data_IF_637585231657
#
_entry.id   IF_637585231657
#
_cell.length_a   1.000
_cell.length_b   1.000
_cell.length_c   1.000
_cell.angle_alpha   90.00
_cell.angle_beta   90.00
_cell.angle_gamma   90.00
#
_symmetry.space_group_name_H-M   'P 1'
#
loop_
_entity.id
_entity.type
_entity.pdbx_description
1 polymer ?
#
# COMPACT_ATOMS: atom_id res chain seq x y z
N UNK A 1 -18.23 51.32 1.71
CA UNK A 1 -16.98 49.97 1.78
C UNK A 1 -17.50 49.42 2.45
N UNK A 2 -17.42 48.07 2.32
CA UNK A 2 -18.69 47.11 2.92
C UNK A 2 -17.38 45.88 3.39
N UNK A 3 -16.62 45.77 3.80
CA UNK A 3 -15.65 44.48 3.79
C UNK A 3 -16.10 43.06 3.59
N UNK A 4 -16.21 42.20 3.13
CA UNK A 4 -16.67 41.19 2.90
C UNK A 4 -15.43 40.19 3.33
N UNK A 5 -15.69 40.01 4.69
CA UNK A 5 -14.70 38.75 5.72
C UNK A 5 -14.84 37.57 5.11
N UNK A 6 -14.54 36.98 4.05
CA UNK A 6 -15.06 35.62 3.26
C UNK A 6 -14.51 34.50 4.35
N UNK A 7 -14.94 34.13 5.45
CA UNK A 7 -14.25 32.61 6.30
C UNK A 7 -14.42 31.38 5.66
N UNK A 8 -13.02 31.36 4.93
CA UNK A 8 -12.67 30.14 4.53
C UNK A 8 -12.41 28.85 5.33
N UNK A 9 -13.72 28.25 5.66
CA UNK A 9 -13.55 26.92 6.50
C UNK A 9 -12.54 26.03 6.02
N UNK A 10 -11.23 25.50 6.30
CA UNK A 10 -10.51 25.11 5.93
C UNK A 10 -10.70 23.72 6.25
N UNK A 11 -11.51 22.77 5.95
CA UNK A 11 -11.89 21.29 6.33
C UNK A 11 -10.43 20.88 5.76
N UNK A 12 -10.19 20.57 6.82
CA UNK A 12 -8.59 19.78 7.00
C UNK A 12 -9.48 18.26 7.11
N UNK A 13 -9.45 17.20 5.58
CA UNK A 13 -9.40 16.16 5.97
C UNK A 13 -8.60 15.38 7.15
N UNK A 14 -9.69 15.31 8.24
CA UNK A 14 -8.78 14.12 9.43
C UNK A 14 -7.68 13.21 9.24
N UNK A 15 -6.84 13.43 8.67
CA UNK A 15 -6.22 11.69 8.89
C UNK A 15 -5.99 11.56 10.58
N UNK A 16 -6.54 10.54 10.46
CA UNK A 16 -6.52 10.20 11.77
C UNK A 16 -5.38 9.09 11.85
N UNK A 17 -4.61 9.48 12.13
CA UNK A 17 -3.41 8.60 12.46
C UNK A 17 -3.76 7.61 13.74
N UNK A 18 -3.73 6.17 12.57
CA UNK A 18 -3.94 5.43 13.99
C UNK A 18 -3.03 5.31 15.06
N UNK A 19 -3.29 5.82 16.34
CA UNK A 19 -2.80 5.95 16.96
C UNK A 19 -2.71 4.80 17.78
N UNK A 20 -1.91 4.17 18.53
CA UNK A 20 -1.52 2.71 19.46
C UNK A 20 -2.78 3.29 20.54
N UNK A 21 -2.97 4.32 21.18
CA UNK A 21 -3.72 4.67 22.02
C UNK A 21 -5.23 5.11 22.08
N UNK A 22 -6.20 4.30 21.13
CA UNK A 22 -7.50 4.58 21.01
C UNK A 22 -8.09 3.76 22.54
N UNK A 23 -8.80 4.44 23.13
CA UNK A 23 -9.46 3.71 24.36
C UNK A 23 -10.66 2.18 23.76
N UNK A 24 -10.92 2.62 22.78
CA UNK A 24 -11.58 1.47 22.68
C UNK A 24 -11.06 -0.11 21.13
N UNK A 25 -9.74 0.13 21.74
CA UNK A 25 -8.90 -0.84 20.91
C UNK A 25 -9.25 -2.32 21.22
N UNK A 26 -10.62 -2.93 20.78
CA UNK A 26 -10.61 -4.74 20.94
C UNK A 26 -8.92 -5.56 20.90
N UNK A 27 -8.68 -5.85 22.10
CA UNK A 27 -7.30 -6.51 22.21
C UNK A 27 -6.78 -7.15 21.28
N UNK A 28 -7.78 -8.03 19.97
CA UNK A 28 -7.66 -8.64 18.90
C UNK A 28 -6.93 -8.11 17.43
N UNK A 29 -7.13 -6.92 17.51
CA UNK A 29 -6.79 -6.02 16.34
C UNK A 29 -5.67 -5.04 16.66
N UNK A 30 -4.88 -5.21 15.54
CA UNK A 30 -3.46 -4.81 15.64
C UNK A 30 -3.59 -3.39 15.27
N UNK A 31 -2.87 -2.05 15.79
CA UNK A 31 -3.23 -0.61 15.99
C UNK A 31 -3.57 0.30 14.51
N UNK A 32 -2.19 -0.67 13.66
CA UNK A 32 -2.01 -0.35 11.83
C UNK A 32 -2.45 -1.79 11.22
N UNK A 33 -2.71 -1.70 9.48
CA UNK A 33 -2.15 -2.34 8.76
C UNK A 33 -0.96 -2.77 9.03
N UNK A 34 -0.57 -4.21 8.52
CA UNK A 34 0.97 -5.04 8.84
C UNK A 34 1.53 -4.26 8.11
N UNK A 35 2.87 -4.69 8.35
CA UNK A 35 3.71 -4.66 7.50
C UNK A 35 4.79 -6.08 7.09
N UNK A 36 4.60 -6.57 7.94
CA UNK A 36 4.83 -8.23 7.32
C UNK A 36 4.27 -9.07 5.96
N UNK A 37 3.33 -8.02 5.46
CA UNK A 37 2.73 -8.78 3.73
C UNK A 37 3.74 -8.65 2.92
N UNK A 38 5.03 -7.70 3.07
CA UNK A 38 5.91 -7.93 2.14
C UNK A 38 7.35 -8.42 3.13
N UNK A 39 7.12 -9.65 2.47
CA UNK A 39 8.23 -10.48 3.06
C UNK A 39 8.81 -11.22 1.49
N UNK A 40 10.27 -12.23 1.46
CA UNK A 40 10.59 -12.64 -0.25
C UNK A 40 9.72 -13.81 0.18
N UNK A 41 8.69 -13.63 0.69
CA UNK A 41 7.37 -14.70 0.86
C UNK A 41 6.70 -15.28 -0.28
N UNK A 42 6.71 -14.99 -1.22
CA UNK A 42 6.80 -15.78 -2.57
C UNK A 42 7.94 -17.01 -3.46
N UNK A 43 7.64 -17.84 -3.48
CA UNK A 43 8.89 -18.59 -3.95
C UNK A 43 8.93 -18.34 -5.26
N UNK A 44 10.27 -17.78 -5.82
CA UNK A 44 10.68 -17.14 -7.06
C UNK A 44 9.98 -15.96 -7.39
N UNK A 45 10.01 -14.54 -6.36
CA UNK A 45 9.78 -13.35 -6.33
C UNK A 45 11.24 -12.69 -6.31
N UNK A 46 11.71 -12.25 -7.48
CA UNK A 46 13.19 -11.63 -7.12
C UNK A 46 12.92 -10.32 -7.50
N UNK A 47 12.25 -9.69 -7.63
CA UNK A 47 12.11 -8.09 -7.68
C UNK A 47 12.15 -7.32 -6.68
N UNK A 48 12.86 -5.75 -6.72
CA UNK A 48 12.95 -4.48 -5.96
C UNK A 48 12.00 -4.59 -5.58
N UNK A 49 11.32 -4.47 -4.10
CA UNK A 49 9.69 -3.52 -3.73
C UNK A 49 10.30 -3.18 -2.85
N UNK A 50 9.66 -2.07 -2.86
CA UNK A 50 9.03 -0.48 -1.67
C UNK A 50 7.45 -0.30 -1.36
N UNK A 51 7.23 -0.29 -0.24
CA UNK A 51 6.10 0.88 0.14
C UNK A 51 6.42 2.47 -0.23
N UNK A 52 5.70 3.31 -0.77
CA UNK A 52 5.95 4.38 -0.78
C UNK A 52 4.30 5.59 -0.48
N UNK A 53 4.20 6.19 0.74
CA UNK A 53 5.33 6.09 1.70
C UNK A 53 5.84 5.26 2.38
N UNK A 54 7.36 5.18 2.65
CA UNK A 54 7.45 3.83 3.62
C UNK A 54 6.75 3.78 4.69
N UNK A 55 6.50 2.15 5.03
CA UNK A 55 5.33 2.39 6.55
C UNK A 55 5.97 2.38 7.84
N UNK A 56 6.51 3.88 7.65
CA UNK A 56 7.06 4.41 9.13
C UNK A 56 6.28 4.66 9.81
N UNK A 57 4.75 4.95 9.56
CA UNK A 57 3.08 5.51 10.16
C UNK A 57 2.51 4.30 9.94
N UNK A 58 1.25 4.82 10.25
CA UNK A 58 0.16 3.84 10.03
C UNK A 58 -1.03 4.41 9.05
N UNK A 59 -0.65 4.43 7.53
CA UNK A 59 -1.19 5.23 6.47
C UNK A 59 -2.50 4.52 5.94
N UNK A 60 -3.61 5.33 5.54
CA UNK A 60 -4.15 4.99 5.41
C UNK A 60 -4.58 4.06 4.10
N UNK A 61 -3.30 4.80 3.12
CA UNK A 61 -3.09 4.00 1.97
C UNK A 61 -1.73 4.40 1.75
N UNK A 62 -1.00 3.04 0.84
CA UNK A 62 0.36 3.51 0.44
C UNK A 62 0.35 3.03 -1.13
N UNK A 63 1.80 3.13 -1.78
CA UNK A 63 1.41 2.87 -3.14
C UNK A 63 2.95 1.66 -2.69
N UNK A 64 2.64 0.29 -3.43
CA UNK A 64 3.56 -1.10 -3.41
C UNK A 64 4.25 -0.82 -5.13
N UNK A 65 5.42 -0.77 -5.01
CA UNK A 65 5.82 -0.84 -5.98
C UNK A 65 7.41 -1.74 -6.07
N UNK A 66 6.92 -2.64 -7.66
CA UNK A 66 7.41 -3.48 -7.83
C UNK A 66 9.20 -3.02 -8.84
N UNK A 67 10.24 -2.36 -8.38
CA UNK A 67 11.01 -1.88 -9.56
C UNK A 67 11.15 -2.71 -10.50
N UNK A 68 11.83 -2.54 -11.56
CA UNK A 68 12.31 -2.85 -12.47
C UNK A 68 14.00 -3.18 -12.28
N UNK A 69 14.72 -4.34 -12.43
CA UNK A 69 15.78 -4.64 -12.33
C UNK A 69 16.83 -4.22 -13.78
N UNK A 70 17.36 -3.62 -13.32
CA UNK A 70 18.37 -2.87 -14.13
C UNK A 70 19.00 -3.75 -15.70
N UNK A 71 19.36 -4.77 -15.09
CA UNK A 71 19.77 -6.17 -16.14
C UNK A 71 18.37 -6.61 -16.63
N UNK A 72 17.42 -6.83 -16.42
CA UNK A 72 16.24 -7.00 -17.35
C UNK A 72 15.36 -6.53 -17.84
N UNK A 73 15.94 -5.39 -18.21
CA UNK A 73 15.05 -4.28 -19.32
C UNK A 73 14.37 -5.20 -20.44
N UNK A 74 14.21 -6.85 -20.82
CA UNK A 74 13.58 -7.14 -21.68
C UNK A 74 12.38 -7.73 -21.15
N UNK A 75 11.95 -7.81 -19.72
CA UNK A 75 10.86 -8.44 -19.09
C UNK A 75 9.75 -7.80 -18.27
N UNK A 76 8.62 -8.03 -18.12
CA UNK A 76 7.60 -6.76 -17.75
C UNK A 76 7.87 -7.26 -15.84
N UNK A 77 7.79 -6.43 -15.32
CA UNK A 77 7.74 -6.31 -13.84
C UNK A 77 6.07 -6.88 -13.63
N UNK A 78 5.96 -7.38 -12.44
CA UNK A 78 4.62 -7.39 -12.35
C UNK A 78 4.32 -7.62 -10.75
N UNK A 79 3.49 -6.95 -9.93
CA UNK A 79 2.99 -7.43 -8.75
C UNK A 79 2.01 -8.66 -8.51
N UNK A 80 2.29 -9.74 -7.60
CA UNK A 80 1.62 -10.79 -7.35
C UNK A 80 0.92 -10.77 -5.98
N UNK A 81 -0.25 -10.91 -5.77
CA UNK A 81 -0.78 -10.84 -4.76
C UNK A 81 -1.12 -12.29 -4.61
N UNK A 82 -0.88 -13.05 -3.01
CA UNK A 82 -1.18 -14.47 -2.34
C UNK A 82 -1.26 -15.38 -3.06
N UNK A 83 0.46 -15.05 -4.11
CA UNK A 83 1.09 -16.38 -4.43
C UNK A 83 0.56 -16.59 -6.31
N UNK A 84 -0.27 -16.16 -6.39
CA UNK A 84 -1.22 -16.33 -8.02
C UNK A 84 -1.64 -15.23 -8.79
N UNK A 85 -1.92 -14.11 -8.22
CA UNK A 85 -2.62 -13.46 -8.71
C UNK A 85 -1.94 -12.14 -9.29
N UNK A 86 -2.09 -11.57 -10.58
CA UNK A 86 -1.19 -10.62 -10.95
C UNK A 86 -2.75 -9.27 -10.73
N UNK A 87 -1.96 -8.41 -10.03
CA UNK A 87 -2.86 -7.33 -9.81
C UNK A 87 -2.18 -6.00 -10.35
N UNK A 88 -1.06 -6.22 -11.04
CA UNK A 88 -0.77 -4.97 -11.98
C UNK A 88 0.32 -5.29 -12.42
N UNK A 89 0.86 -4.73 -13.86
CA UNK A 89 2.10 -5.34 -14.41
C UNK A 89 2.50 -3.80 -15.29
N UNK A 90 3.81 -3.73 -14.87
CA UNK A 90 4.56 -2.47 -15.63
C UNK A 90 5.24 -2.99 -16.69
N UNK A 91 4.94 -2.34 -17.90
CA UNK A 91 5.62 -2.87 -18.87
C UNK A 91 7.22 -2.54 -18.93
N UNK A 92 7.62 -3.44 -19.97
CA UNK A 92 9.17 -3.83 -19.99
C UNK A 92 10.16 -2.34 -19.63
N UNK A 93 11.32 -2.67 -19.00
CA UNK A 93 11.66 -1.51 -18.67
C UNK A 93 11.44 -0.37 -17.69
N UNK A 94 10.10 -0.98 -17.02
CA UNK A 94 9.18 -0.25 -15.95
C UNK A 94 8.82 -0.70 -14.89
N UNK A 95 8.17 0.06 -13.51
CA UNK A 95 8.01 -0.18 -12.34
C UNK A 95 6.94 -0.88 -12.97
N UNK A 96 6.31 -1.74 -11.77
CA UNK A 96 4.50 -2.01 -11.38
C UNK A 96 4.07 -1.28 -10.16
N UNK A 97 2.98 -0.79 -10.20
CA UNK A 97 2.70 0.24 -9.47
C UNK A 97 1.24 -0.06 -8.83
N UNK A 98 0.71 -0.42 -7.57
CA UNK A 98 -0.56 -1.03 -6.95
C UNK A 98 -0.75 -0.16 -5.92
N UNK A 99 -1.87 0.64 -5.84
CA UNK A 99 -2.57 1.49 -4.45
C UNK A 99 -3.05 0.47 -3.69
N UNK A 100 -2.52 -0.01 -2.33
CA UNK A 100 -3.34 -0.03 -1.38
C UNK A 100 -3.81 0.42 -0.02
N UNK A 101 -5.19 0.03 0.01
CA UNK A 101 -5.89 0.49 1.05
C UNK A 101 -5.61 -0.20 2.44
N UNK A 102 -5.72 0.49 3.52
CA UNK A 102 -5.78 -0.10 4.87
C UNK A 102 -7.17 -0.11 5.23
N UNK A 103 -7.73 -1.56 5.59
CA UNK A 103 -9.28 -1.49 6.01
C UNK A 103 -9.40 -1.38 7.72
N UNK A 104 -10.09 -0.20 7.64
CA UNK A 104 -10.07 -0.20 9.33
C UNK A 104 -10.84 -0.92 10.32
N UNK A 105 -11.25 -1.62 9.45
CA UNK A 105 -12.22 -2.73 10.60
C UNK A 105 -11.27 -3.86 10.65
N UNK A 106 -10.48 -4.60 10.22
CA UNK A 106 -9.82 -5.61 10.37
C UNK A 106 -8.31 -5.34 10.31
N UNK A 107 -7.85 -4.02 9.85
CA UNK A 107 -6.56 -3.52 9.52
C UNK A 107 -5.86 -4.25 8.45
N UNK A 108 -6.28 -4.79 7.64
CA UNK A 108 -6.03 -5.27 6.78
C UNK A 108 -5.82 -4.49 5.34
N UNK A 109 -4.79 -4.32 4.36
CA UNK A 109 -4.35 -4.28 3.31
C UNK A 109 -5.49 -4.87 2.05
N UNK A 110 -6.02 -3.70 1.46
CA UNK A 110 -6.73 -3.92 0.26
C UNK A 110 -6.54 -3.67 -1.39
N UNK A 111 -6.60 -4.16 -1.92
CA UNK A 111 -6.52 -3.65 -3.24
C UNK A 111 -7.55 -2.60 -4.06
N UNK A 112 -7.24 -1.81 -4.84
CA UNK A 112 -8.84 -0.93 -5.26
C UNK A 112 -10.27 -1.73 -5.58
N UNK A 113 -9.84 -2.94 -6.32
CA UNK A 113 -10.73 -4.26 -6.15
C UNK A 113 -11.61 -4.78 -5.30
N UNK A 114 -11.24 -4.38 -3.63
CA UNK A 114 -11.26 -4.92 -1.90
C UNK A 114 -10.80 -6.35 -1.85
N UNK A 115 -9.54 -7.30 -2.94
CA UNK A 115 -9.01 -8.03 -2.54
C UNK A 115 -8.43 -8.14 -1.42
N UNK A 116 -8.19 -9.24 -0.18
CA UNK A 116 -6.97 -9.11 0.74
C UNK A 116 -5.62 -9.25 0.43
N UNK A 117 -4.77 -8.63 1.17
CA UNK A 117 -3.60 -8.53 0.81
C UNK A 117 -2.85 -9.38 1.86
N UNK A 118 -2.77 -10.72 1.62
CA UNK A 118 -1.97 -11.68 2.62
C UNK A 118 -0.13 -11.77 2.41
N UNK A 119 -0.07 -11.75 1.24
CA UNK A 119 1.35 -11.63 0.75
C UNK A 119 1.37 -10.66 -0.80
N UNK A 120 2.51 -10.07 -1.02
CA UNK A 120 2.19 -9.31 -1.74
C UNK A 120 3.90 -9.88 -2.08
N UNK A 121 3.91 -9.53 -3.84
CA UNK A 121 5.62 -9.53 -4.23
C UNK A 121 5.71 -9.01 -5.81
N UNK A 122 7.00 -9.26 -6.01
CA UNK A 122 7.22 -8.85 -7.23
C UNK A 122 7.90 -10.07 -8.26
N UNK A 123 7.15 -10.54 -9.36
CA UNK A 123 7.39 -11.56 -10.62
C UNK A 123 8.52 -11.00 -11.56
N UNK A 124 9.32 -11.57 -11.97
CA UNK A 124 9.68 -10.78 -13.41
C UNK A 124 9.29 -12.30 -14.52
N UNK A 125 9.04 -11.97 -15.53
CA UNK A 125 8.48 -12.91 -16.71
C UNK A 125 9.68 -13.45 -17.23
#
# INVERSE_FOLDING_TARGET
SLLHIAAVSSLLPFIRSCAPTDPGTIPAVPPCCRDDIFDNALPGTKGRALFNPVLVRCPMSTQFICSVREDLVKDPTMIILNGGTTIATGPMGTNAFVELKCRDQDKQWVTPNGAIVNKIGCLNN
#
